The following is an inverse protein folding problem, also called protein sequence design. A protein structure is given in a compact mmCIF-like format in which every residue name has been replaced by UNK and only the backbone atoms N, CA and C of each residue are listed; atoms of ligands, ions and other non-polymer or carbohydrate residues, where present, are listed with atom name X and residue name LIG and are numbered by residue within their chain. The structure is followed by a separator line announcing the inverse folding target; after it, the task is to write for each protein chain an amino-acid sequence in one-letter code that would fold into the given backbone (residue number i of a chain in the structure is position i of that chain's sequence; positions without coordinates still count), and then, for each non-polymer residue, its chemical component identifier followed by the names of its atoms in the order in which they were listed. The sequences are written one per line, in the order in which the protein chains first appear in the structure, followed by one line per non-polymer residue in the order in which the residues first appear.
data_IF_333330472825
#
_entry.id   IF_333330472825
#
_cell.length_a   1.000
_cell.length_b   1.000
_cell.length_c   1.000
_cell.angle_alpha   90.00
_cell.angle_beta   90.00
_cell.angle_gamma   90.00
#
_symmetry.space_group_name_H-M   'P 1'
#
loop_
_entity.id
_entity.type
_entity.pdbx_description
1 polymer ?
#
# COMPACT_ATOMS: atom_id res chain seq x y z
N UNK A 1 -19.77 9.76 15.56
CA UNK A 1 -19.07 8.16 15.49
C UNK A 1 -18.60 7.71 16.48
N UNK A 2 -18.85 6.89 17.70
CA UNK A 2 -18.53 6.21 18.30
C UNK A 2 -16.87 5.72 17.98
N UNK A 3 -15.40 5.94 18.92
CA UNK A 3 -14.25 5.81 18.18
C UNK A 3 -14.45 3.71 18.95
N UNK A 4 -15.30 3.44 19.50
CA UNK A 4 -15.06 2.02 19.17
C UNK A 4 -15.74 1.33 17.88
N UNK A 5 -16.16 1.93 16.81
CA UNK A 5 -17.01 2.01 15.94
C UNK A 5 -14.98 1.94 14.71
N UNK A 6 -14.98 2.60 14.50
CA UNK A 6 -13.58 2.95 14.25
C UNK A 6 -12.58 2.06 14.43
N UNK A 7 -12.11 1.48 15.69
CA UNK A 7 -11.21 1.19 16.36
C UNK A 7 -11.54 -1.04 15.26
N UNK A 8 -12.72 -0.98 15.30
CA UNK A 8 -13.68 -2.17 15.13
C UNK A 8 -13.08 -2.63 13.57
N UNK A 9 -13.08 -1.36 12.96
CA UNK A 9 -13.04 -1.45 11.31
C UNK A 9 -11.34 -1.13 11.43
N UNK A 10 -10.67 -0.58 11.94
CA UNK A 10 -9.21 -0.88 12.08
C UNK A 10 -8.71 -2.40 12.10
N UNK A 11 -9.21 -3.00 13.16
CA UNK A 11 -9.07 -4.37 13.32
C UNK A 11 -9.37 -5.20 12.42
N UNK A 12 -10.99 -5.08 11.46
CA UNK A 12 -11.53 -5.87 10.50
C UNK A 12 -10.19 -5.74 9.44
N UNK A 13 -9.83 -4.41 9.26
CA UNK A 13 -9.32 -4.11 8.06
C UNK A 13 -7.89 -4.66 8.15
N UNK A 14 -7.49 -4.29 9.10
CA UNK A 14 -5.72 -4.97 9.59
C UNK A 14 -5.75 -6.81 9.33
N UNK A 15 -6.84 -7.40 9.95
CA UNK A 15 -6.78 -8.72 9.64
C UNK A 15 -7.08 -9.21 8.62
N UNK A 16 -8.06 -8.60 7.62
CA UNK A 16 -8.08 -9.55 6.56
C UNK A 16 -7.01 -9.19 5.61
N UNK A 17 -6.59 -7.56 6.03
CA UNK A 17 -5.29 -7.65 5.13
C UNK A 17 -4.18 -8.34 5.46
N UNK A 18 -3.87 -9.02 6.84
CA UNK A 18 -2.73 -9.65 6.76
C UNK A 18 -3.55 -11.09 6.72
N UNK A 19 -4.57 -11.79 6.93
CA UNK A 19 -5.05 -12.84 6.26
C UNK A 19 -4.71 -12.99 5.06
N UNK A 20 -5.30 -12.01 3.77
CA UNK A 20 -4.82 -12.41 2.84
C UNK A 20 -3.06 -12.25 2.55
N UNK A 21 -2.31 -11.56 2.84
CA UNK A 21 -1.14 -11.52 2.72
C UNK A 21 -0.41 -12.76 2.97
N UNK A 22 -0.75 -13.25 4.34
CA UNK A 22 -0.73 -14.64 4.80
C UNK A 22 -0.65 -16.10 3.78
N UNK A 23 -2.22 -15.99 3.31
CA UNK A 23 -2.51 -16.72 2.34
C UNK A 23 -1.83 -16.93 0.88
N UNK A 24 -1.87 -15.41 0.34
CA UNK A 24 -1.21 -15.18 -0.75
C UNK A 24 0.87 -15.93 -0.24
N UNK A 25 1.48 -15.38 0.67
CA UNK A 25 2.19 -15.72 0.90
C UNK A 25 2.76 -17.52 0.83
N UNK A 26 1.87 -18.44 1.64
CA UNK A 26 1.97 -19.89 2.17
C UNK A 26 1.75 -20.33 0.32
N UNK A 27 1.26 -19.75 -0.84
CA UNK A 27 0.70 -19.92 -2.26
C UNK A 27 1.94 -19.62 -2.99
N UNK A 28 2.80 -19.21 -2.68
CA UNK A 28 4.41 -17.95 -3.31
C UNK A 28 5.27 -19.47 -3.58
N UNK A 29 5.93 -19.66 -4.69
CA UNK A 29 7.29 -20.55 -5.19
C UNK A 29 8.55 -20.54 -3.95
N UNK A 30 8.46 -19.57 -3.44
CA UNK A 30 10.18 -18.97 -2.24
C UNK A 30 9.38 -19.93 -1.44
N UNK A 31 8.21 -19.70 -0.92
CA UNK A 31 7.27 -20.36 0.63
C UNK A 31 7.62 -21.82 0.27
N UNK A 32 7.15 -22.36 -1.12
CA UNK A 32 7.33 -23.98 -1.29
C UNK A 32 8.84 -24.20 -1.25
N UNK A 33 9.91 -23.93 -1.79
CA UNK A 33 11.29 -23.69 -1.78
C UNK A 33 11.30 -24.01 -0.07
N UNK A 34 11.26 -22.89 1.01
CA UNK A 34 11.36 -23.14 2.29
C UNK A 34 10.91 -23.99 2.88
N UNK A 35 9.75 -24.54 2.73
CA UNK A 35 9.40 -25.67 3.45
C UNK A 35 9.80 -26.92 3.42
N UNK A 36 9.96 -27.25 1.63
CA UNK A 36 10.50 -28.45 1.21
C UNK A 36 12.07 -28.51 1.96
N UNK A 37 13.05 -27.35 2.08
CA UNK A 37 14.27 -27.31 2.96
C UNK A 37 14.08 -27.79 4.24
N UNK A 38 12.93 -27.09 4.43
CA UNK A 38 12.77 -27.67 6.02
C UNK A 38 12.22 -28.93 6.45
N UNK A 39 11.08 -29.58 5.57
CA UNK A 39 11.30 -30.62 5.29
C UNK A 39 11.93 -31.79 5.12
N UNK A 40 13.57 -31.90 4.75
CA UNK A 40 14.43 -32.35 4.62
C UNK A 40 15.51 -32.10 5.34
N UNK A 41 15.20 -31.64 6.24
CA UNK A 41 16.24 -31.21 7.77
C UNK A 41 15.99 -31.91 8.42
N UNK A 42 16.39 -32.18 9.63
CA UNK A 42 16.49 -32.84 11.01
C UNK A 42 15.22 -32.00 11.59
N UNK A 43 14.83 -31.05 11.36
CA UNK A 43 13.43 -29.89 12.11
C UNK A 43 12.21 -30.91 11.01
N UNK A 44 12.46 -31.62 9.90
CA UNK A 44 11.14 -31.57 9.14
C UNK A 44 11.29 -33.67 9.87
N UNK A 45 12.33 -33.72 10.24
CA UNK A 45 11.65 -35.39 10.81
C UNK A 45 11.27 -35.45 12.17
N UNK A 46 11.43 -34.27 13.04
CA UNK A 46 10.90 -34.28 14.22
C UNK A 46 9.68 -33.73 14.14
N UNK A 47 8.97 -33.28 13.43
CA UNK A 47 7.96 -32.21 13.04
C UNK A 47 6.95 -33.49 12.35
N UNK A 48 7.37 -34.52 11.50
CA UNK A 48 6.53 -35.09 10.41
C UNK A 48 5.26 -35.12 10.80
N UNK A 49 4.72 -35.40 11.68
CA UNK A 49 3.54 -35.36 11.73
C UNK A 49 2.26 -33.92 12.03
N UNK A 50 3.05 -32.85 12.25
CA UNK A 50 2.43 -31.88 12.03
C UNK A 50 2.81 -30.83 10.43
N UNK A 51 3.34 -31.55 9.64
CA UNK A 51 3.96 -30.88 9.03
C UNK A 51 2.69 -30.29 7.58
N UNK A 52 1.66 -31.23 7.85
CA UNK A 52 0.62 -30.87 6.99
C UNK A 52 0.17 -29.29 7.88
N UNK A 53 0.06 -29.28 8.69
CA UNK A 53 -0.98 -27.99 9.84
C UNK A 53 0.72 -26.34 9.78
N UNK A 54 1.70 -26.93 9.19
CA UNK A 54 2.73 -25.53 9.13
C UNK A 54 1.97 -24.24 8.46
N UNK A 55 1.64 -24.21 7.21
CA UNK A 55 0.55 -23.49 6.64
C UNK A 55 -0.30 -22.82 7.38
N UNK A 56 -1.07 -23.45 8.63
CA UNK A 56 -2.32 -23.08 9.40
C UNK A 56 -1.75 -22.40 10.60
N UNK A 57 -0.64 -22.75 10.89
CA UNK A 57 0.37 -22.49 11.94
C UNK A 57 1.12 -21.04 11.61
N UNK A 58 1.58 -20.92 10.37
CA UNK A 58 1.92 -19.78 9.70
C UNK A 58 0.98 -18.72 9.57
N UNK A 59 0.19 -18.87 9.21
CA UNK A 59 -1.16 -17.95 9.15
C UNK A 59 -1.59 -17.25 10.34
N UNK A 60 -1.98 -17.97 11.40
CA UNK A 60 -2.77 -18.11 12.64
C UNK A 60 -1.73 -16.88 13.30
N UNK A 61 -0.45 -17.31 13.47
CA UNK A 61 1.17 -17.03 14.10
C UNK A 61 0.70 -15.38 13.51
N UNK A 62 0.89 -15.17 12.32
CA UNK A 62 0.17 -13.30 11.35
C UNK A 62 -0.32 -13.53 11.94
N UNK A 63 -1.83 -13.85 12.02
CA UNK A 63 -3.10 -12.81 12.46
C UNK A 63 -2.68 -12.81 14.45
N UNK A 64 -2.27 -13.35 14.97
CA UNK A 64 -1.79 -12.75 15.89
C UNK A 64 -1.09 -12.06 16.25
N UNK A 65 0.24 -11.78 15.43
CA UNK A 65 1.56 -10.84 15.26
C UNK A 65 0.22 -9.50 14.92
N UNK A 66 -0.30 -9.62 13.97
CA UNK A 66 -1.26 -8.38 13.65
C UNK A 66 -2.26 -7.72 14.97
N UNK A 67 -3.07 -8.95 15.48
CA UNK A 67 -3.88 -8.13 16.26
C UNK A 67 -3.21 -7.65 17.43
N UNK A 68 -1.83 -8.52 17.96
CA UNK A 68 -0.93 -7.92 18.98
C UNK A 68 -0.59 -6.68 18.71
N UNK A 69 -0.14 -6.15 17.42
CA UNK A 69 0.29 -4.51 16.88
C UNK A 69 -0.75 -4.19 17.03
N UNK A 70 -1.63 -4.73 16.16
CA UNK A 70 -2.77 -3.42 16.36
C UNK A 70 -3.56 -2.81 17.69
N UNK A 71 -3.34 -4.00 18.90
CA UNK A 71 -4.03 -3.52 19.91
C UNK A 71 -2.66 -2.36 20.45
N UNK A 72 -1.86 -2.36 20.45
CA UNK A 72 -1.18 -1.01 20.82
C UNK A 72 -1.30 0.41 19.82
N UNK A 73 -2.17 0.19 18.35
CA UNK A 73 -2.69 1.17 18.40
C UNK A 73 -1.43 2.58 18.15
N UNK A 74 -0.74 2.38 17.97
CA UNK A 74 0.73 3.74 17.82
C UNK A 74 1.03 3.66 16.35
N UNK A 75 1.57 4.71 16.06
CA UNK A 75 1.95 5.08 14.78
C UNK A 75 3.58 3.87 14.24
N UNK A 76 4.00 3.45 15.32
CA UNK A 76 5.25 2.53 15.07
C UNK A 76 4.55 1.29 14.77
N UNK A 77 3.25 0.57 15.62
CA UNK A 77 3.01 -0.34 15.28
C UNK A 77 2.15 -0.64 14.06
N UNK A 78 1.42 0.35 13.55
CA UNK A 78 0.97 0.59 12.63
C UNK A 78 1.80 0.21 11.04
N UNK A 79 2.74 0.94 10.99
CA UNK A 79 4.17 0.87 10.43
C UNK A 79 4.25 -0.65 10.40
N UNK A 80 4.68 -1.44 11.00
CA UNK A 80 4.97 -2.49 11.85
C UNK A 80 4.24 -3.67 10.81
N UNK A 81 2.74 -3.27 11.04
CA UNK A 81 1.44 -4.27 10.34
C UNK A 81 1.71 -4.40 8.65
N UNK A 82 2.11 -2.64 8.11
CA UNK A 82 2.03 -2.34 7.06
C UNK A 82 3.43 -3.51 6.49
N UNK A 83 4.81 -3.27 7.29
CA UNK A 83 5.98 -3.66 6.68
C UNK A 83 5.58 -5.38 6.88
N UNK A 84 5.17 -5.82 7.83
CA UNK A 84 4.90 -7.17 8.01
C UNK A 84 3.82 -7.95 6.27
N UNK A 85 2.70 -6.67 6.48
CA UNK A 85 2.07 -7.30 5.00
C UNK A 85 2.62 -7.04 4.19
N UNK A 86 3.64 -6.08 3.71
CA UNK A 86 4.60 -5.88 2.62
C UNK A 86 5.53 -7.64 2.64
N UNK A 87 6.27 -7.53 3.60
CA UNK A 87 7.03 -8.54 3.74
C UNK A 87 6.34 -10.04 3.03
N UNK A 88 5.00 -10.32 3.64
CA UNK A 88 4.39 -11.84 3.28
C UNK A 88 4.13 -11.56 1.83
N UNK A 89 3.37 -10.25 1.07
CA UNK A 89 3.67 -10.50 -0.27
C UNK A 89 4.49 -10.31 -1.16
N UNK A 90 5.91 -9.78 -0.43
CA UNK A 90 7.28 -9.79 -1.30
C UNK A 90 7.33 -10.89 -2.20
N UNK A 91 6.90 -11.94 -1.78
CA UNK A 91 7.46 -13.29 -2.66
C UNK A 91 6.10 -13.56 -3.75
N UNK A 92 4.80 -13.01 -3.73
CA UNK A 92 4.29 -12.74 -4.67
C UNK A 92 4.31 -11.77 -5.95
N UNK A 93 5.06 -10.56 -5.19
CA UNK A 93 5.69 -9.61 -5.96
C UNK A 93 6.71 -10.19 -6.72
N UNK A 94 7.78 -10.87 -6.47
CA UNK A 94 8.92 -11.72 -7.44
C UNK A 94 8.55 -12.40 -8.39
N UNK A 95 7.16 -13.70 -7.67
CA UNK A 95 6.87 -14.72 -9.03
C UNK A 95 6.58 -13.85 -10.12
N UNK A 96 5.11 -12.44 -9.86
CA UNK A 96 4.79 -11.75 -11.02
C UNK A 96 5.86 -10.94 -11.46
N UNK A 97 6.51 -10.34 -11.20
CA UNK A 97 7.18 -9.20 -11.50
C UNK A 97 7.89 -10.10 -12.57
N UNK A 98 7.98 -9.51 -14.19
CA UNK A 98 9.15 -9.94 -15.32
C UNK A 98 10.33 -9.80 -15.40
N UNK A 99 10.60 -9.49 -14.14
CA UNK A 99 12.35 -9.03 -13.90
C UNK A 99 12.64 -10.33 -12.28
N UNK A 100 13.41 -11.18 -13.36
CA UNK A 100 14.01 -12.28 -12.56
C UNK A 100 14.96 -11.89 -11.78
N UNK A 101 15.03 -10.80 -10.64
CA UNK A 101 15.74 -10.61 -9.93
C UNK A 101 16.44 -11.67 -8.77
N UNK A 102 15.61 -12.52 -8.40
CA UNK A 102 15.92 -13.55 -7.78
C UNK A 102 16.57 -14.88 -8.33
N UNK A 103 16.44 -15.10 -9.73
CA UNK A 103 16.80 -16.14 -10.68
C UNK A 103 18.06 -15.64 -11.09
N UNK A 104 18.41 -14.38 -10.58
CA UNK A 104 20.28 -13.91 -10.62
C UNK A 104 21.10 -14.84 -9.56
N UNK A 105 20.53 -14.83 -8.40
CA UNK A 105 20.90 -15.18 -7.21
C UNK A 105 20.61 -16.46 -6.96
N UNK A 106 19.95 -17.50 -7.33
CA UNK A 106 18.97 -18.71 -7.12
C UNK A 106 18.24 -19.05 -8.80
N UNK A 107 18.47 -20.31 -9.17
CA UNK A 107 17.60 -20.79 -9.83
C UNK A 107 16.41 -20.86 -9.67
N UNK A 108 15.33 -20.02 -9.47
CA UNK A 108 13.99 -19.94 -9.09
C UNK A 108 13.16 -19.76 -10.29
N UNK A 109 12.39 -21.39 -10.70
CA UNK A 109 11.11 -21.23 -11.60
C UNK A 109 10.18 -20.61 -11.38
N UNK A 110 9.34 -19.77 -11.53
CA UNK A 110 8.69 -19.57 -10.21
C UNK A 110 6.96 -20.32 -11.36
N UNK A 111 6.38 -20.36 -9.87
CA UNK A 111 5.81 -22.25 -10.36
C UNK A 111 4.11 -21.46 -9.31
N UNK A 112 3.68 -20.01 -8.94
CA UNK A 112 2.66 -19.52 -8.26
C UNK A 112 1.81 -20.82 -8.50
N UNK A 113 0.90 -20.96 -7.55
CA UNK A 113 -0.65 -21.36 -7.54
C UNK A 113 -1.39 -20.41 -7.38
N UNK A 114 -1.54 -19.18 -7.43
CA UNK A 114 -2.45 -17.99 -7.22
C UNK A 114 -1.92 -17.80 -8.66
N UNK A 115 -3.32 -16.90 -8.95
CA UNK A 115 -3.40 -16.01 -10.77
C UNK A 115 -2.79 -14.52 -10.21
N UNK A 116 -2.45 -13.70 -11.87
CA UNK A 116 -1.87 -12.11 -11.23
C UNK A 116 -2.98 -11.37 -10.81
N UNK A 117 -4.59 -11.64 -11.21
CA UNK A 117 -5.53 -10.79 -10.56
C UNK A 117 -5.79 -10.58 -9.39
N UNK A 118 -5.41 -12.12 -8.59
CA UNK A 118 -5.27 -12.88 -7.21
C UNK A 118 -4.70 -11.39 -6.23
N UNK A 119 -3.36 -11.63 -6.78
CA UNK A 119 -1.83 -10.70 -6.11
C UNK A 119 -1.89 -9.37 -6.46
N UNK A 120 -2.67 -9.36 -7.77
CA UNK A 120 -3.58 -7.78 -7.89
C UNK A 120 -4.28 -7.18 -7.24
N UNK A 121 -5.09 -8.05 -6.76
CA UNK A 121 -6.48 -7.70 -5.67
C UNK A 121 -6.00 -7.44 -4.21
N UNK A 122 -5.01 -8.37 -3.84
CA UNK A 122 -4.34 -8.36 -1.82
C UNK A 122 -3.08 -7.44 -2.40
N UNK A 123 -2.47 -6.97 -3.12
CA UNK A 123 -2.00 -5.59 -3.04
C UNK A 123 -2.60 -4.41 -3.45
N UNK A 124 -3.78 -4.19 -3.86
CA UNK A 124 -4.65 -3.42 -3.71
C UNK A 124 -5.28 -3.26 -2.69
N UNK A 125 -5.66 -4.10 -1.88
CA UNK A 125 -6.35 -4.56 -0.43
C UNK A 125 -5.35 -3.89 0.84
N UNK A 126 -3.80 -4.25 0.63
CA UNK A 126 -3.06 -4.00 1.51
C UNK A 126 -2.80 -2.39 1.83
N UNK A 127 -2.35 -1.96 -0.10
CA UNK A 127 -2.63 -0.17 -0.24
C UNK A 127 -3.69 0.47 0.83
N UNK A 128 -5.01 0.04 0.15
CA UNK A 128 -6.19 0.37 1.12
C UNK A 128 -6.09 0.62 2.42
N UNK A 129 -5.70 -0.75 3.25
CA UNK A 129 -5.83 -1.22 4.21
C UNK A 129 -4.39 -0.21 5.10
N UNK A 130 -3.35 0.03 4.58
CA UNK A 130 -1.86 1.15 5.01
C UNK A 130 -3.01 2.43 4.94
N UNK A 131 -3.40 2.93 3.83
CA UNK A 131 -4.03 4.64 3.83
C UNK A 131 -5.27 4.29 4.80
N UNK A 132 -5.93 3.50 5.27
CA UNK A 132 -7.05 3.34 5.84
C UNK A 132 -6.44 3.59 7.63
N UNK A 133 -5.38 2.63 8.05
CA UNK A 133 -4.59 1.99 9.35
C UNK A 133 -4.03 4.19 9.33
N UNK A 134 -3.12 4.69 8.54
CA UNK A 134 -2.68 6.03 8.73
C UNK A 134 -3.53 7.12 8.32
N UNK A 135 -4.68 7.13 8.35
CA UNK A 135 -5.69 8.09 8.39
C UNK A 135 -6.53 7.99 9.46
N UNK A 136 -6.94 6.82 10.26
CA UNK A 136 -7.89 6.86 11.14
C UNK A 136 -6.79 7.77 12.56
N UNK A 137 -5.18 6.92 12.06
CA UNK A 137 -4.40 7.04 13.33
C UNK A 137 -4.14 9.06 13.13
N UNK A 138 -4.47 9.97 12.41
CA UNK A 138 -4.28 10.89 12.20
C UNK A 138 -5.75 11.45 12.42
N UNK A 139 -6.71 11.00 12.32
CA UNK A 139 -8.03 11.40 12.48
C UNK A 139 -7.63 11.54 14.45
N UNK A 140 -7.50 10.43 14.92
CA UNK A 140 -7.35 10.60 16.56
C UNK A 140 -6.29 11.78 17.21
N UNK A 141 -5.18 11.84 16.37
CA UNK A 141 -4.55 12.90 16.79
C UNK A 141 -5.29 14.47 16.85
N UNK A 142 -6.26 14.43 15.60
CA UNK A 142 -7.07 15.62 15.39
C UNK A 142 -8.00 15.74 16.16
N UNK A 143 -8.57 14.55 17.02
CA UNK A 143 -9.50 14.40 18.00
C UNK A 143 -9.01 14.61 18.74
N UNK A 144 -7.80 14.40 19.42
CA UNK A 144 -7.38 14.75 20.55
C UNK A 144 -6.84 16.34 20.91
N UNK A 145 -6.51 16.85 19.79
CA UNK A 145 -6.22 18.07 19.93
C UNK A 145 -7.51 18.66 19.74
N UNK A 146 -8.81 18.71 19.57
CA UNK A 146 -10.00 19.51 19.11
C UNK A 146 -10.56 18.81 20.52
N UNK A 147 -10.33 18.07 21.42
CA UNK A 147 -11.04 18.10 22.62
C UNK A 147 -10.17 18.59 23.65
N UNK A 148 -8.90 19.05 23.48
CA UNK A 148 -7.93 19.66 24.02
C UNK A 148 -8.32 21.31 23.83
N UNK A 149 -8.84 21.66 22.88
CA UNK A 149 -9.53 23.00 22.85
C UNK A 149 -10.63 23.16 23.03
N UNK A 150 -11.43 22.45 23.67
CA UNK A 150 -12.58 22.41 24.57
C UNK A 150 -13.87 22.37 23.43
N UNK A 151 -13.24 21.76 22.48
CA UNK A 151 -14.27 21.36 21.42
C UNK A 151 -15.53 20.63 22.23
N UNK A 152 -16.72 20.80 21.76
CA UNK A 152 -17.64 19.83 22.13
C UNK A 152 -17.72 18.21 21.07
N UNK A 153 -18.63 17.55 21.97
CA UNK A 153 -18.22 16.03 21.59
C UNK A 153 -19.21 15.53 20.18
N UNK A 154 -20.26 16.92 20.09
CA UNK A 154 -20.75 16.48 18.64
C UNK A 154 -19.70 17.09 17.74
N UNK A 155 -19.48 18.30 18.00
CA UNK A 155 -18.75 19.19 16.83
C UNK A 155 -17.34 18.01 16.24
N UNK A 156 -16.74 17.30 17.31
CA UNK A 156 -15.37 16.31 17.27
C UNK A 156 -16.04 15.44 16.35
N UNK A 157 -17.72 14.85 16.49
CA UNK A 157 -18.44 13.33 16.26
C UNK A 157 -18.99 14.36 14.58
N UNK A 158 -19.13 15.46 14.32
CA UNK A 158 -19.32 15.86 12.89
C UNK A 158 -17.98 15.66 12.16
N UNK A 159 -17.27 16.48 12.75
CA UNK A 159 -15.51 16.41 11.91
C UNK A 159 -14.92 15.12 11.79
N UNK A 160 -15.20 14.12 12.87
CA UNK A 160 -15.03 12.85 12.37
C UNK A 160 -15.78 11.83 11.35
N UNK A 161 -17.08 12.08 10.97
CA UNK A 161 -17.53 11.93 10.04
C UNK A 161 -17.10 12.25 8.67
N UNK A 162 -16.92 13.28 8.43
CA UNK A 162 -16.73 14.36 7.25
C UNK A 162 -15.33 13.83 7.40
N UNK A 163 -14.49 13.31 7.86
CA UNK A 163 -12.96 12.68 7.43
C UNK A 163 -13.20 11.55 6.79
N UNK A 164 -13.93 10.82 7.81
CA UNK A 164 -14.56 9.20 7.30
C UNK A 164 -14.84 9.02 5.94
N UNK A 165 -15.65 10.04 5.63
CA UNK A 165 -16.42 9.99 4.30
C UNK A 165 -15.15 10.43 3.38
N UNK A 166 -14.93 11.40 3.79
CA UNK A 166 -13.67 11.89 2.49
C UNK A 166 -12.35 11.15 2.42
N UNK A 167 -11.80 9.85 3.76
CA UNK A 167 -11.38 9.05 3.21
C UNK A 167 -11.41 7.98 2.28
N UNK A 168 -12.93 7.65 2.57
CA UNK A 168 -13.48 6.76 1.85
C UNK A 168 -13.71 7.11 0.58
N UNK A 169 -14.01 8.41 0.19
CA UNK A 169 -13.75 9.01 -1.16
C UNK A 169 -12.13 8.58 -2.08
N UNK A 170 -11.27 9.09 -1.27
CA UNK A 170 -9.53 8.93 -1.68
C UNK A 170 -9.30 7.32 -1.50
N UNK A 171 -10.06 6.87 -1.11
CA UNK A 171 -9.81 4.85 -0.97
C UNK A 171 -10.47 4.11 -2.46
N UNK A 172 -11.59 4.83 -2.38
CA UNK A 172 -12.80 4.47 -3.52
C UNK A 172 -11.72 4.87 -4.98
N UNK A 173 -11.45 6.03 -4.93
CA UNK A 173 -10.90 6.69 -6.06
C UNK A 173 -9.32 6.25 -6.71
N UNK A 174 -8.54 5.83 -5.69
CA UNK A 174 -7.15 5.27 -5.48
C UNK A 174 -7.18 4.16 -6.20
N UNK A 175 -8.36 2.93 -5.72
CA UNK A 175 -8.95 1.75 -6.27
C UNK A 175 -9.40 1.63 -7.55
N UNK A 176 -10.14 2.71 -7.93
CA UNK A 176 -10.76 2.58 -8.62
C UNK A 176 -9.54 3.19 -10.46
N UNK A 177 -9.48 4.36 -9.96
CA UNK A 177 -8.14 4.29 -11.15
C UNK A 177 -6.57 2.77 -11.19
N UNK A 178 -6.00 2.58 -9.91
CA UNK A 178 -5.05 1.55 -9.66
C UNK A 178 -5.92 0.20 -10.48
N UNK A 179 -7.12 -0.48 -10.66
CA UNK A 179 -7.78 -1.15 -11.01
C UNK A 179 -7.83 -0.93 -12.79
N UNK A 180 -8.39 0.73 -12.60
CA UNK A 180 -8.44 1.04 -14.32
C UNK A 180 -7.27 0.71 -15.59
N UNK A 181 -6.34 1.21 -14.62
CA UNK A 181 -4.75 1.46 -14.97
C UNK A 181 -4.44 -0.28 -15.12
N UNK A 182 -4.12 -1.51 -14.30
CA UNK A 182 -4.13 -2.78 -14.13
C UNK A 182 -4.97 -3.50 -15.69
N UNK A 183 -6.61 -3.70 -15.83
CA UNK A 183 -6.74 -3.57 -16.55
C UNK A 183 -6.93 -3.41 -17.99
N UNK A 184 -6.18 -1.52 -18.07
CA UNK A 184 -5.56 -1.35 -19.34
C UNK A 184 -4.50 -1.53 -19.92
N UNK A 185 -3.81 -1.98 -18.86
CA UNK A 185 -2.19 -2.51 -19.38
C UNK A 185 -2.21 -3.65 -20.50
N UNK A 186 -2.85 -4.45 -20.61
CA UNK A 186 -3.16 -5.36 -21.82
C UNK A 186 -3.27 -4.65 -23.45
N UNK A 187 -4.47 -3.80 -22.81
CA UNK A 187 -4.78 -2.92 -24.15
C UNK A 187 -3.82 -1.97 -24.62
N UNK A 188 -3.13 -1.62 -23.86
CA UNK A 188 -1.71 -0.64 -24.16
C UNK A 188 -0.48 -1.15 -24.09
N UNK A 189 -0.16 -2.06 -24.03
CA UNK A 189 0.69 -3.30 -24.56
C UNK A 189 0.43 -3.56 -25.83
N UNK A 190 -0.64 -4.15 -26.52
CA UNK A 190 -1.28 -4.09 -27.94
C UNK A 190 -0.92 -3.05 -28.68
N UNK A 191 -1.45 -1.84 -27.99
CA UNK A 191 -1.50 -0.73 -28.94
C UNK A 191 0.41 -0.23 -29.48
N UNK A 192 0.92 -0.52 -27.82
CA UNK A 192 2.20 0.55 -28.26
C UNK A 192 3.26 -0.84 -28.97
N UNK A 193 3.07 -2.09 -28.46
CA UNK A 193 3.75 -2.92 -29.13
C UNK A 193 3.66 -3.10 -31.01
N UNK A 194 2.27 -2.70 -31.48
CA UNK A 194 2.23 -2.67 -33.02
C UNK A 194 3.50 -1.62 -33.94
N UNK A 195 2.76 -0.08 -33.34
CA UNK A 195 3.94 0.89 -33.69
C UNK A 195 5.74 0.34 -33.34
N UNK A 196 6.11 -0.08 -32.05
CA UNK A 196 7.35 -0.15 -31.93
C UNK A 196 7.86 -1.65 -32.25
N UNK A 197 7.68 -2.75 -32.81
CA UNK A 197 7.91 -3.64 -33.50
C UNK A 197 9.90 -3.56 -33.53
N UNK A 198 9.51 -2.36 -34.63
CA UNK A 198 10.53 -2.38 -35.28
C UNK A 198 11.89 -1.83 -34.78
N UNK A 199 11.63 -1.46 -33.50
CA UNK A 199 12.94 -0.60 -32.39
C UNK A 199 13.01 -1.87 -31.57
N UNK A 200 14.74 -1.99 -31.58
CA UNK A 200 15.47 -3.11 -31.36
C UNK A 200 15.08 -3.12 -29.42
N UNK A 201 14.90 -1.92 -28.70
CA UNK A 201 14.54 -1.92 -27.38
C UNK A 201 13.31 -0.78 -27.37
N UNK A 202 11.90 -0.88 -27.31
CA UNK A 202 11.05 -0.43 -27.10
C UNK A 202 10.61 0.26 -25.81
N UNK A 203 11.32 -0.55 -24.71
CA UNK A 203 10.73 0.14 -22.98
C UNK A 203 11.85 1.43 -22.87
N UNK A 204 13.15 1.08 -23.29
CA UNK A 204 14.14 2.63 -23.41
C UNK A 204 13.14 3.58 -23.78
N UNK A 205 12.63 3.84 -25.04
CA UNK A 205 12.57 5.07 -25.73
C UNK A 205 11.12 5.40 -24.92
N UNK A 206 9.67 4.25 -24.67
CA UNK A 206 8.59 4.55 -23.81
C UNK A 206 9.26 5.28 -22.00
N UNK A 207 10.26 4.36 -21.37
CA UNK A 207 11.28 4.84 -20.53
C UNK A 207 11.52 6.78 -20.33
N UNK A 208 12.07 6.49 -21.41
CA UNK A 208 12.88 7.87 -21.94
C UNK A 208 11.62 9.18 -22.20
N UNK A 209 10.27 8.77 -22.76
CA UNK A 209 9.48 9.67 -22.55
C UNK A 209 8.45 9.88 -21.18
N UNK A 210 8.25 8.76 -20.35
CA UNK A 210 8.29 8.96 -19.35
C UNK A 210 8.59 9.71 -18.28
N UNK A 211 10.16 9.49 -18.41
CA UNK A 211 11.15 10.61 -17.44
C UNK A 211 11.00 11.90 -17.89
N UNK A 212 10.56 12.15 -19.31
CA UNK A 212 10.72 13.48 -19.86
C UNK A 212 8.95 13.94 -19.14
N UNK A 213 8.53 13.56 -19.45
CA UNK A 213 7.08 14.13 -19.08
C UNK A 213 6.93 14.20 -17.47
N UNK A 214 7.67 12.80 -16.41
CA UNK A 214 7.47 13.95 -15.11
C UNK A 214 8.21 14.36 -15.01
N UNK A 215 9.71 14.90 -15.75
CA UNK A 215 10.64 16.02 -15.23
C UNK A 215 9.59 17.35 -15.91
N UNK A 216 9.01 17.73 -16.99
CA UNK A 216 8.04 18.71 -17.59
C UNK A 216 7.06 18.78 -16.53
N UNK A 217 6.40 17.88 -16.40
CA UNK A 217 5.11 18.54 -15.23
C UNK A 217 5.55 18.62 -13.84
N UNK A 218 6.55 18.01 -13.48
CA UNK A 218 7.54 18.88 -11.73
C UNK A 218 8.14 20.04 -12.12
N UNK A 219 8.77 20.41 -13.22
CA UNK A 219 9.26 22.12 -13.23
C UNK A 219 7.82 22.43 -13.39
N UNK A 220 6.38 22.03 -13.96
CA UNK A 220 4.99 22.84 -14.24
C UNK A 220 4.61 23.29 -12.62
N UNK A 221 4.94 22.26 -11.93
CA UNK A 221 4.16 22.02 -10.78
C UNK A 221 5.59 23.26 -9.58
N UNK A 222 6.69 22.96 -9.69
CA UNK A 222 7.48 24.35 -9.06
C UNK A 222 7.33 25.31 -9.34
N UNK A 223 7.40 25.58 -10.80
CA UNK A 223 7.15 26.89 -11.32
C UNK A 223 5.55 27.47 -10.95
N UNK A 224 4.65 26.64 -10.84
CA UNK A 224 2.92 27.36 -10.22
C UNK A 224 3.70 27.46 -9.26
N UNK A 225 4.11 27.14 -8.23
CA UNK A 225 3.84 27.75 -6.94
C UNK A 225 5.09 28.76 -6.18
N UNK A 226 6.37 28.41 -7.38
CA UNK A 226 6.93 29.76 -7.02
C UNK A 226 5.69 31.22 -7.36
N UNK A 227 5.23 31.11 -8.50
CA UNK A 227 4.54 32.42 -9.14
C UNK A 227 3.46 32.31 -7.97
N UNK A 228 3.07 31.24 -7.30
CA UNK A 228 1.70 31.93 -6.46
C UNK A 228 2.59 32.54 -5.22
N UNK A 229 3.54 31.91 -4.40
CA UNK A 229 4.53 32.59 -3.28
C UNK A 229 5.00 34.07 -3.84
N UNK A 230 5.77 34.84 -5.05
CA UNK A 230 5.18 35.96 -5.28
C UNK A 230 4.19 36.65 -5.51
N UNK A 231 2.90 36.31 -5.64
CA UNK A 231 1.94 36.72 -5.79
C UNK A 231 1.55 37.00 -4.57
N UNK A 232 1.66 36.46 -3.05
CA UNK A 232 1.12 36.42 -2.13
C UNK A 232 2.48 37.67 -1.64
N UNK A 233 3.65 37.58 -1.57
CA UNK A 233 4.30 38.51 -0.99
C UNK A 233 4.27 40.01 -1.56
N UNK A 234 3.39 40.04 -2.81
CA UNK A 234 3.06 41.32 -3.16
C UNK A 234 1.91 42.08 -2.95
N UNK A 235 0.90 40.96 -2.55
CA UNK A 235 -0.42 41.11 -1.86
C UNK A 235 -0.27 41.82 -0.43
N UNK A 236 1.37 41.54 0.28
CA UNK A 236 1.46 41.94 1.60
C UNK A 236 2.18 43.01 2.14
N UNK A 237 3.03 43.56 0.64
CA UNK A 237 3.74 44.54 0.33
C UNK A 237 2.73 45.62 0.21
N UNK A 238 1.91 45.52 -0.55
CA UNK A 238 0.86 46.49 -0.55
C UNK A 238 0.09 47.06 0.52
N UNK A 239 -0.06 46.27 1.05
CA UNK A 239 -1.14 46.22 2.07
C UNK A 239 -0.23 47.15 3.67
N UNK A 240 1.25 46.87 3.55
CA UNK A 240 1.85 47.06 4.64
C UNK A 240 1.88 49.02 4.33
N UNK A 241 1.88 49.28 2.59
CA UNK A 241 2.13 51.00 2.08
C UNK A 241 0.49 51.89 2.43
N UNK A 242 -0.72 51.22 2.40
CA UNK A 242 -1.56 51.29 3.14
C UNK A 242 -1.97 51.80 4.41
N UNK A 243 -1.02 51.35 5.42
CA UNK A 243 -0.99 51.25 6.67
C UNK A 243 -0.18 52.82 7.21
N UNK A 244 0.46 52.90 6.13
CA UNK A 244 1.41 54.14 6.63
C UNK A 244 1.03 55.33 5.99
N UNK A 245 -0.37 55.42 5.67
CA UNK A 245 -1.06 56.64 5.36
C UNK A 245 -2.12 57.34 6.19
#
# INVERSE_FOLDING_TARGET
MKENFIRSIELGVALTAGYMGAITMVQTTLYAKIITKIKASFIGELLKSYLNYIDLAVIALVLILIFYLWRKADDTSFARIFNLNMLLFFSAVLDYSRFNWIGLIFNLKPEPEVSANWVFGVGLLLQMTYLFLRYTLRFRYTRDELLGRGATADDINQVSRGQMGYLAIILFLTSLFTAGIFFSVPFIDRAISQPFRSVPVPHLVIGFIVVMGISASLIFYLRGSIIQKSSDNKVEEDKVDIQEI
#
